data_IF_211561662663
#
_entry.id   IF_211561662663
#
_cell.length_a   1.000
_cell.length_b   1.000
_cell.length_c   1.000
_cell.angle_alpha   90.00
_cell.angle_beta   90.00
_cell.angle_gamma   90.00
#
_symmetry.space_group_name_H-M   'P 1'
#
loop_
_entity.id
_entity.type
_entity.pdbx_description
1 polymer ?
#
# COMPACT_ATOMS: atom_id res chain seq x y z
N UNK A 1 8.87 -4.07 13.65
CA UNK A 1 9.11 -4.92 14.91
C UNK A 1 9.49 -4.38 15.78
N UNK A 2 8.97 -4.00 16.78
CA UNK A 2 9.21 -3.31 18.77
C UNK A 2 10.65 -4.24 18.82
N UNK A 3 11.32 -3.74 19.26
CA UNK A 3 12.20 -4.03 20.19
C UNK A 3 11.80 -3.62 21.90
N UNK A 4 12.44 -4.90 22.61
CA UNK A 4 12.03 -5.28 23.86
C UNK A 4 11.73 -3.99 24.63
N UNK A 5 12.47 -2.42 24.01
CA UNK A 5 12.75 -1.55 24.96
C UNK A 5 11.50 -0.43 24.62
N UNK A 6 10.73 -0.84 23.34
CA UNK A 6 9.61 -0.08 22.76
C UNK A 6 9.94 1.25 21.72
N UNK A 7 11.31 1.33 21.71
CA UNK A 7 12.15 2.12 20.73
C UNK A 7 11.53 2.12 19.53
N UNK A 8 11.41 3.27 18.73
CA UNK A 8 11.64 3.06 17.24
C UNK A 8 12.85 2.60 16.38
N UNK A 9 13.23 1.65 16.03
CA UNK A 9 14.71 1.41 15.37
C UNK A 9 15.28 2.00 14.86
N UNK A 10 15.09 2.88 14.21
CA UNK A 10 15.34 3.88 13.08
C UNK A 10 14.71 5.54 13.51
N UNK A 11 15.78 6.65 13.81
CA UNK A 11 15.12 7.76 13.86
C UNK A 11 14.53 8.43 12.42
N UNK A 12 13.29 8.22 12.44
CA UNK A 12 12.35 8.56 11.03
C UNK A 12 12.89 10.44 10.50
N UNK A 13 13.84 10.84 9.82
CA UNK A 13 13.98 11.90 8.67
C UNK A 13 12.82 12.21 7.70
N UNK A 14 12.40 12.81 8.36
CA UNK A 14 11.15 13.27 7.48
C UNK A 14 11.94 14.56 6.90
N UNK A 15 11.26 14.37 5.53
CA UNK A 15 11.74 15.43 4.54
C UNK A 15 10.24 15.82 3.47
N UNK A 16 10.27 17.18 3.92
CA UNK A 16 8.98 18.09 3.41
C UNK A 16 8.99 17.88 2.08
N UNK A 17 9.89 18.09 1.55
CA UNK A 17 10.26 17.43 -0.61
C UNK A 17 8.95 17.06 -0.67
N UNK A 18 9.06 15.71 -0.20
CA UNK A 18 8.91 14.51 -0.93
C UNK A 18 7.16 14.43 0.14
N UNK A 19 6.81 14.73 1.07
CA UNK A 19 5.37 14.75 1.00
C UNK A 19 4.38 15.96 0.34
N UNK A 20 5.29 17.22 -0.02
CA UNK A 20 4.83 17.97 -0.83
C UNK A 20 4.72 17.81 -1.77
N UNK A 21 5.51 16.82 -2.49
CA UNK A 21 5.20 16.28 -3.91
C UNK A 21 4.02 15.29 -3.52
N UNK A 22 3.75 14.46 -3.03
CA UNK A 22 2.70 13.48 -2.83
C UNK A 22 1.31 14.27 -2.71
N UNK A 23 1.32 15.58 -1.70
CA UNK A 23 0.15 16.59 -1.54
C UNK A 23 -0.01 16.97 -3.24
N UNK A 24 0.96 17.66 -3.85
CA UNK A 24 1.07 17.67 -5.29
C UNK A 24 0.37 17.47 -6.30
N UNK A 25 0.59 15.82 -6.18
CA UNK A 25 0.30 15.32 -7.09
C UNK A 25 -1.39 14.89 -6.43
N UNK A 26 -1.88 14.64 -5.46
CA UNK A 26 -3.51 14.73 -5.00
C UNK A 26 -3.93 16.13 -5.61
N UNK A 27 -3.40 17.13 -5.48
CA UNK A 27 -4.28 18.35 -5.77
C UNK A 27 -4.50 18.41 -7.34
N UNK A 28 -3.42 18.36 -8.15
CA UNK A 28 -3.11 18.14 -9.70
C UNK A 28 -4.01 17.23 -10.17
N UNK A 29 -3.80 15.98 -10.04
CA UNK A 29 -4.42 14.77 -10.91
C UNK A 29 -6.05 14.60 -9.99
N UNK A 30 -6.79 15.28 -8.94
CA UNK A 30 -7.85 14.92 -9.45
C UNK A 30 -8.40 16.31 -9.46
N UNK A 31 -8.04 17.64 -9.55
CA UNK A 31 -8.44 18.54 -10.62
C UNK A 31 -8.37 18.32 -11.90
N UNK A 32 -7.85 17.36 -12.55
CA UNK A 32 -7.97 17.00 -14.32
C UNK A 32 -8.60 15.70 -14.22
N UNK A 33 -9.43 15.20 -13.38
CA UNK A 33 -10.12 14.15 -13.00
C UNK A 33 -9.50 12.98 -13.37
N UNK A 34 -8.56 12.50 -12.48
CA UNK A 34 -8.09 11.31 -13.27
C UNK A 34 -8.57 10.42 -11.61
N UNK A 35 -9.05 10.57 -10.59
CA UNK A 35 -9.52 10.05 -9.27
C UNK A 35 -9.47 10.71 -8.30
N UNK A 36 -9.63 10.24 -7.03
CA UNK A 36 -9.61 10.99 -5.71
C UNK A 36 -8.69 11.73 -5.32
N UNK A 37 -8.41 12.53 -4.22
CA UNK A 37 -7.54 13.67 -3.52
C UNK A 37 -6.25 12.52 -3.05
N UNK A 38 -5.83 11.92 -3.59
CA UNK A 38 -4.43 11.15 -3.23
C UNK A 38 -3.16 10.91 -3.87
N UNK A 39 -2.31 11.24 -3.23
CA UNK A 39 -1.00 11.35 -3.88
C UNK A 39 0.33 10.69 -3.23
N UNK A 40 1.31 10.03 -3.90
CA UNK A 40 2.13 9.47 -3.15
C UNK A 40 3.41 8.95 -3.77
N UNK A 41 4.08 9.34 -3.22
CA UNK A 41 5.73 8.68 -4.12
C UNK A 41 6.42 7.89 -2.92
N UNK A 42 7.86 7.04 -4.09
CA UNK A 42 8.35 6.07 -3.30
C UNK A 42 9.32 6.76 -3.56
N UNK A 43 10.32 6.82 -2.22
CA UNK A 43 12.21 7.54 -2.11
C UNK A 43 12.67 6.52 -1.87
N UNK A 44 14.14 6.70 -2.98
CA UNK A 44 15.29 5.53 -2.14
C UNK A 44 16.44 6.50 -2.31
N UNK A 45 17.05 6.46 -1.37
CA UNK A 45 18.40 7.31 -1.53
C UNK A 45 18.48 8.53 -1.71
N UNK A 46 17.49 9.00 -1.20
CA UNK A 46 17.31 10.70 -1.66
C UNK A 46 16.31 10.93 -3.19
N UNK A 47 16.19 10.01 -3.55
CA UNK A 47 15.61 10.95 -4.75
C UNK A 47 14.24 9.82 -5.00
N UNK A 48 13.11 10.30 -5.42
CA UNK A 48 12.02 9.84 -6.12
C UNK A 48 12.29 8.94 -7.13
N UNK A 49 11.72 7.69 -6.81
CA UNK A 49 11.77 6.46 -7.67
C UNK A 49 10.41 5.73 -8.52
N UNK A 50 9.41 6.60 -7.49
CA UNK A 50 8.06 6.18 -8.00
C UNK A 50 7.15 7.13 -7.69
N UNK A 51 5.88 7.69 -8.70
CA UNK A 51 5.18 8.37 -8.41
C UNK A 51 3.50 7.87 -8.37
N UNK A 52 2.51 8.00 -7.52
CA UNK A 52 1.54 7.43 -7.79
C UNK A 52 0.37 8.21 -7.68
N UNK A 53 -0.85 8.40 -7.75
CA UNK A 53 -2.20 8.94 -7.71
C UNK A 53 -3.08 8.20 -7.48
N UNK A 54 -4.26 8.68 -7.20
CA UNK A 54 -5.62 7.52 -7.45
C UNK A 54 -6.38 8.01 -8.56
N UNK A 55 -6.10 6.45 -9.09
CA UNK A 55 -6.73 6.28 -10.42
C UNK A 55 -8.23 5.15 -10.41
N UNK A 56 -8.26 4.84 -9.78
CA UNK A 56 -9.88 3.88 -9.62
C UNK A 56 -10.69 4.28 -10.63
N UNK A 57 -10.60 5.59 -10.76
CA UNK A 57 -12.34 5.99 -11.39
C UNK A 57 -11.62 5.80 -13.28
N UNK A 58 -10.85 6.41 -13.26
CA UNK A 58 -10.35 6.92 -14.92
C UNK A 58 -9.37 5.54 -15.03
N UNK A 59 -9.52 4.18 -14.54
CA UNK A 59 -8.72 3.28 -14.59
C UNK A 59 -9.83 1.80 -14.72
N UNK A 60 -10.51 2.21 -14.20
CA UNK A 60 -12.07 1.02 -13.45
C UNK A 60 -10.83 0.31 -12.61
N UNK A 61 -10.33 0.83 -11.92
CA UNK A 61 -9.46 -0.85 -10.99
C UNK A 61 -9.23 0.06 -9.98
N UNK A 62 -10.81 -0.93 -8.83
CA UNK A 62 -10.88 -0.46 -7.63
C UNK A 62 -9.37 -0.34 -6.79
N UNK A 63 -7.89 -0.86 -7.21
CA UNK A 63 -7.01 -1.31 -6.41
C UNK A 63 -6.11 -0.06 -6.20
N UNK A 64 -6.23 0.96 -7.68
CA UNK A 64 -5.37 2.17 -8.08
C UNK A 64 -5.43 2.76 -7.27
N UNK A 65 -5.01 2.63 -6.18
CA UNK A 65 -4.86 3.97 -5.01
C UNK A 65 -3.27 3.95 -5.74
N UNK A 66 -3.24 5.71 -4.85
CA UNK A 66 -2.02 6.14 -4.60
C UNK A 66 -0.63 5.53 -4.55
N UNK A 67 -0.79 4.65 -3.53
CA UNK A 67 0.15 4.12 -2.96
C UNK A 67 0.68 3.00 -3.71
N UNK A 68 -0.26 1.99 -4.48
CA UNK A 68 -0.50 1.25 -4.85
C UNK A 68 0.52 1.23 -6.38
N UNK A 69 -0.24 2.63 -6.79
CA UNK A 69 0.55 3.48 -8.21
C UNK A 69 1.92 3.50 -8.12
N UNK A 70 1.81 4.24 -7.02
CA UNK A 70 3.84 4.77 -6.25
C UNK A 70 4.82 3.25 -6.33
N UNK A 71 3.97 2.31 -5.55
CA UNK A 71 4.80 1.07 -5.04
C UNK A 71 4.88 0.41 -6.81
N UNK A 72 3.88 0.17 -7.69
CA UNK A 72 4.25 -0.27 -9.23
C UNK A 72 5.01 0.59 -9.73
N UNK A 73 5.13 1.66 -9.91
CA UNK A 73 5.97 2.53 -10.66
C UNK A 73 7.47 2.41 -9.99
N UNK A 74 7.51 2.15 -8.81
CA UNK A 74 9.17 2.23 -8.44
C UNK A 74 9.69 0.62 -8.64
N UNK A 75 9.21 -0.09 -8.17
CA UNK A 75 9.03 -2.01 -8.70
C UNK A 75 9.25 -1.49 -10.01
N UNK A 76 8.47 -1.52 -11.17
CA UNK A 76 8.98 -1.39 -12.67
C UNK A 76 10.27 -0.93 -12.78
N UNK A 77 10.49 0.78 -12.30
CA UNK A 77 11.69 1.39 -12.19
C UNK A 77 13.07 0.32 -11.71
N UNK A 78 12.76 -0.18 -10.81
CA UNK A 78 13.68 -0.95 -9.99
C UNK A 78 13.79 -2.37 -10.71
N UNK A 79 13.03 -2.85 -11.11
CA UNK A 79 12.65 -3.90 -11.96
C UNK A 79 13.24 -4.82 -10.76
N UNK A 80 12.66 -4.98 -9.60
CA UNK A 80 12.49 -5.79 -8.37
C UNK A 80 10.62 -5.56 -7.68
N UNK A 81 10.60 -6.44 -7.30
CA UNK A 81 9.18 -6.58 -6.13
C UNK A 81 9.30 -6.59 -5.03
N UNK A 82 10.76 -6.20 -3.98
CA UNK A 82 10.62 -5.22 -3.13
C UNK A 82 11.42 -3.98 -3.15
N UNK A 83 10.81 -3.45 -1.95
CA UNK A 83 11.24 -2.05 -2.14
C UNK A 83 12.14 -1.40 -0.56
N UNK A 84 12.78 -2.80 -0.60
CA UNK A 84 13.89 -2.49 0.43
C UNK A 84 14.68 -1.30 0.68
N UNK A 85 14.92 -0.56 1.72
CA UNK A 85 15.07 0.47 1.58
C UNK A 85 14.35 1.75 1.28
N UNK A 86 13.51 1.59 0.56
CA UNK A 86 12.41 2.59 0.33
C UNK A 86 11.59 3.48 1.51
N UNK A 87 11.16 4.48 1.30
CA UNK A 87 10.60 5.25 2.47
C UNK A 87 9.26 5.58 0.92
N UNK A 88 8.03 5.44 1.92
CA UNK A 88 6.88 5.82 1.33
C UNK A 88 6.07 7.33 2.16
N UNK A 89 5.87 8.46 0.58
CA UNK A 89 5.13 9.31 1.39
C UNK A 89 3.56 9.12 0.65
N UNK A 90 2.65 9.18 1.44
CA UNK A 90 1.57 9.71 0.67
C UNK A 90 0.43 10.84 1.45
N UNK A 91 0.14 11.17 0.74
CA UNK A 91 -1.25 12.25 1.01
C UNK A 91 -2.04 12.45 2.40
N UNK A 92 -2.36 10.61 2.36
CA UNK A 92 -3.35 9.98 3.76
C UNK A 92 -2.65 8.95 4.20
N UNK A 93 -2.95 8.29 5.43
CA UNK A 93 -2.65 7.63 5.99
C UNK A 93 -3.02 6.32 5.19
N UNK A 94 -2.40 5.21 4.83
CA UNK A 94 -3.00 4.22 4.17
C UNK A 94 -4.31 2.92 4.70
N UNK A 95 -4.96 2.96 3.81
CA UNK A 95 -6.24 2.06 3.88
C UNK A 95 -5.53 0.50 4.24
N UNK A 96 -6.46 -0.24 4.84
CA UNK A 96 -5.64 -1.78 5.03
C UNK A 96 -5.18 -2.17 3.88
N UNK A 97 -6.19 -1.91 2.54
CA UNK A 97 -5.00 -2.53 1.77
C UNK A 97 -3.61 -2.41 1.23
N UNK A 98 -3.89 -0.62 1.14
CA UNK A 98 -2.60 -0.08 1.11
C UNK A 98 -1.46 -0.10 1.79
N UNK A 99 -1.46 -0.95 3.09
CA UNK A 99 -0.91 -1.15 4.30
C UNK A 99 -0.27 -2.17 4.21
N UNK A 100 -1.15 -3.54 3.97
CA UNK A 100 -1.08 -4.79 3.31
C UNK A 100 -0.07 -4.89 2.15
N UNK A 101 -0.05 -3.89 0.90
CA UNK A 101 1.17 -3.78 0.03
C UNK A 101 2.24 -3.05 0.55
N UNK A 102 2.07 -2.40 0.70
CA UNK A 102 3.61 -1.15 1.55
C UNK A 102 4.04 -2.87 2.53
N UNK A 103 3.69 -3.39 3.47
CA UNK A 103 3.98 -4.98 3.95
C UNK A 103 4.98 -6.17 2.78
N UNK A 104 3.77 -6.03 1.99
CA UNK A 104 4.83 -6.75 1.20
C UNK A 104 5.48 -6.27 0.09
N UNK A 105 5.49 -4.99 -0.23
CA UNK A 105 6.85 -4.09 -0.63
C UNK A 105 8.13 -3.87 0.01
N UNK A 106 7.97 -4.38 1.82
CA UNK A 106 9.03 -4.30 2.20
C UNK A 106 9.51 -3.35 2.35
N UNK A 107 8.59 -1.96 2.44
CA UNK A 107 8.90 -0.59 2.63
C UNK A 107 9.53 -0.30 3.55
N UNK A 108 10.77 0.44 4.10
CA UNK A 108 11.44 1.42 5.46
C UNK A 108 10.89 1.50 6.24
N UNK A 109 9.64 2.81 5.66
CA UNK A 109 9.13 3.80 6.66
C UNK A 109 7.69 4.23 5.95
N UNK A 110 6.97 5.07 6.20
CA UNK A 110 5.91 5.27 5.85
C UNK A 110 5.56 6.58 6.11
N UNK A 111 5.40 7.89 5.61
CA UNK A 111 4.86 8.78 6.42
C UNK A 111 3.19 9.78 5.60
N UNK A 112 2.52 9.85 5.97
CA UNK A 112 1.20 10.48 6.05
C UNK A 112 0.97 12.34 6.19
N UNK A 113 0.35 12.26 5.63
CA UNK A 113 -0.24 13.88 5.63
C UNK A 113 -1.69 13.96 6.67
N UNK A 114 -2.77 13.66 5.95
CA UNK A 114 -4.60 13.25 6.36
C UNK A 114 -4.07 11.96 7.24
N UNK A 115 -5.08 12.37 7.93
CA UNK A 115 -5.62 10.93 8.42
C UNK A 115 -6.67 9.87 8.25
N UNK A 116 -6.97 8.78 8.18
CA UNK A 116 -8.32 8.02 7.87
C UNK A 116 -9.43 8.55 8.32
N UNK A 117 -9.72 9.86 9.53
CA UNK A 117 -10.75 10.57 10.29
C UNK A 117 -11.02 11.56 9.05
N UNK A 118 -9.91 12.16 8.17
CA UNK A 118 -10.07 13.25 7.29
C UNK A 118 -10.54 12.88 6.20
N UNK A 119 -10.46 11.13 5.51
CA UNK A 119 -10.56 11.09 4.63
C UNK A 119 -12.02 10.59 4.86
N UNK A 120 -12.48 10.00 5.94
CA UNK A 120 -13.99 10.06 6.56
C UNK A 120 -14.65 10.80 5.95
N UNK A 121 -14.25 12.37 6.68
CA UNK A 121 -14.97 13.29 6.71
C UNK A 121 -15.31 13.74 5.23
N UNK A 122 -14.24 13.45 3.94
CA UNK A 122 -15.07 13.91 2.42
C UNK A 122 -15.57 11.92 2.02
N UNK A 123 -15.98 11.24 2.30
CA UNK A 123 -16.51 10.39 1.93
C UNK A 123 -15.89 9.08 1.68
N UNK A 124 -14.84 8.69 2.09
CA UNK A 124 -13.72 7.92 1.72
C UNK A 124 -13.67 7.22 2.93
N UNK A 125 -14.77 6.51 3.45
CA UNK A 125 -14.57 5.56 4.60
C UNK A 125 -14.25 4.06 4.56
N UNK A 126 -12.87 3.65 4.42
CA UNK A 126 -12.64 2.71 5.06
C UNK A 126 -12.90 1.80 6.57
N UNK A 127 -13.40 2.38 7.24
CA UNK A 127 -13.47 2.08 8.80
C UNK A 127 -14.42 0.48 8.94
N UNK A 128 -14.74 0.17 7.80
CA UNK A 128 -15.32 -1.09 7.71
C UNK A 128 -14.65 -2.02 7.01
N UNK A 129 -13.64 -1.49 6.57
CA UNK A 129 -12.64 -2.94 5.99
C UNK A 129 -11.83 -2.97 6.91
N UNK A 130 -11.26 -1.90 8.13
CA UNK A 130 -10.69 -2.09 9.17
C UNK A 130 -11.33 -3.49 10.35
N UNK A 131 -12.31 -2.99 10.63
CA UNK A 131 -13.63 -3.91 11.02
C UNK A 131 -13.45 -5.03 10.93
N UNK A 132 -13.21 -5.53 9.21
CA UNK A 132 -13.96 -6.53 8.66
C UNK A 132 -12.91 -7.47 8.42
N UNK A 133 -11.32 -7.13 8.09
CA UNK A 133 -10.20 -7.75 8.21
C UNK A 133 -10.08 -8.42 9.60
N UNK A 134 -10.73 -7.79 11.07
CA UNK A 134 -10.00 -8.66 12.29
C UNK A 134 -11.32 -9.60 12.69
N UNK A 135 -11.91 -9.73 11.47
CA UNK A 135 -13.18 -10.59 12.06
C UNK A 135 -13.38 -11.63 11.83
N UNK A 136 -13.47 -12.91 12.21
CA UNK A 136 -13.66 -14.32 11.58
C UNK A 136 -14.34 -14.48 10.86
N UNK A 137 -13.83 -15.27 10.11
CA UNK A 137 -14.45 -15.22 8.27
C UNK A 137 -15.56 -15.96 8.39
N UNK A 138 -16.07 -16.14 9.43
CA UNK A 138 -17.46 -16.61 9.54
C UNK A 138 -18.68 -15.21 9.94
N UNK A 139 -18.37 -14.26 10.04
CA UNK A 139 -18.58 -12.99 10.74
C UNK A 139 -18.19 -11.70 9.61
N UNK A 140 -17.76 -12.44 8.58
CA UNK A 140 -17.55 -11.47 7.95
C UNK A 140 -19.02 -11.11 6.94
N UNK A 141 -19.33 -9.53 6.18
CA UNK A 141 -20.27 -9.28 5.42
C UNK A 141 -20.16 -9.73 4.33
N UNK A 142 -19.06 -10.09 3.39
CA UNK A 142 -18.74 -10.75 2.11
C UNK A 142 -18.72 -12.22 3.05
N UNK A 143 -19.90 -12.99 2.74
CA UNK A 143 -19.46 -14.53 2.66
C UNK A 143 -17.88 -15.43 2.84
N UNK A 144 -17.61 -15.81 3.25
CA UNK A 144 -16.40 -16.45 2.49
C UNK A 144 -16.49 -17.75 2.59
N UNK A 145 -16.20 -18.74 1.57
CA UNK A 145 -16.29 -20.35 2.08
C UNK A 145 -15.43 -20.87 1.61
N UNK A 146 -15.20 -22.09 2.48
CA UNK A 146 -14.16 -22.88 1.88
C UNK A 146 -14.19 -24.04 1.32
N UNK A 147 -13.33 -23.83 -0.50
CA UNK A 147 -14.01 -24.64 -1.19
C UNK A 147 -12.60 -25.45 -2.34
N UNK A 148 -13.03 -26.99 -2.28
CA UNK A 148 -11.60 -27.45 -2.97
C UNK A 148 -10.10 -27.65 -2.38
N UNK A 149 -10.47 -27.54 -0.74
CA UNK A 149 -8.96 -27.48 -0.26
C UNK A 149 -7.86 -28.50 -0.42
N UNK A 150 -8.57 -29.81 -1.16
CA UNK A 150 -7.82 -30.83 -1.34
C UNK A 150 -6.99 -30.37 -2.98
N UNK A 151 -8.14 -30.24 -3.82
CA UNK A 151 -7.10 -29.54 -4.88
C UNK A 151 -6.22 -28.69 -4.90
N UNK A 152 -6.59 -27.53 -4.41
CA UNK A 152 -5.99 -26.43 -3.84
C UNK A 152 -4.72 -26.32 -3.32
N UNK A 153 -4.19 -27.18 -2.63
CA UNK A 153 -3.25 -27.62 -1.59
C UNK A 153 -2.16 -28.44 -2.81
N UNK A 154 -2.57 -29.11 -4.34
CA UNK A 154 -1.48 -29.65 -5.12
C UNK A 154 -0.37 -28.32 -5.69
N UNK A 155 -1.29 -27.36 -6.14
CA UNK A 155 -0.21 -26.08 -5.89
C UNK A 155 0.82 -25.81 -5.05
N UNK A 156 0.76 -25.74 -3.95
CA UNK A 156 1.34 -25.49 -2.71
C UNK A 156 2.70 -27.18 -2.76
N UNK A 157 2.11 -28.08 -3.36
CA UNK A 157 3.20 -28.89 -2.61
C UNK A 157 3.88 -28.55 -4.18
N UNK A 158 2.90 -28.76 -5.39
CA UNK A 158 4.25 -28.30 -6.51
C UNK A 158 5.24 -27.06 -6.26
N UNK A 159 4.85 -26.15 -5.69
CA UNK A 159 6.07 -24.42 -5.12
C UNK A 159 6.30 -25.07 -4.13
N UNK A 160 6.31 -26.37 -3.29
CA UNK A 160 7.44 -26.80 -2.45
C UNK A 160 8.69 -27.59 -2.91
N UNK A 161 8.01 -28.08 -4.30
CA UNK A 161 8.80 -29.33 -4.73
C UNK A 161 9.53 -28.55 -5.57
N UNK A 162 9.18 -27.14 -6.24
CA UNK A 162 10.08 -26.17 -7.11
C UNK A 162 11.55 -25.99 -7.01
N UNK A 163 12.47 -25.69 -7.35
CA UNK A 163 14.20 -26.03 -7.04
C UNK A 163 14.08 -24.45 -7.65
N UNK A 164 14.02 -23.61 -8.49
CA UNK A 164 13.92 -22.41 -8.72
C UNK A 164 13.28 -21.40 -8.53
N UNK A 165 12.24 -21.71 -7.06
CA UNK A 165 11.59 -21.12 -6.32
C UNK A 165 11.86 -19.65 -5.70
N UNK A 166 11.16 -18.40 -6.01
CA UNK A 166 11.52 -17.26 -6.20
C UNK A 166 10.57 -16.78 -4.58
N UNK A 167 11.40 -17.19 -3.30
CA UNK A 167 10.33 -16.55 -2.41
C UNK A 167 10.00 -14.68 -2.33
N UNK A 168 8.87 -14.17 -1.77
CA UNK A 168 8.69 -13.09 -1.62
C UNK A 168 7.75 -12.46 -0.31
#
# INVERSE_FOLDING_TARGET
VLVADGKPRFALRVNEQYMREAIRLSLTKMKGNHGGPFGAVVVRNGKIIGRGWNRVTSTNDPTAHAEIVAIRDACKRLKTFQLEGCELYTSCEPCPMCLAAIYWARCKAVYFGNTRRDAKRIEFDDDLIYREVSRPISRRKIPMKQFLRAEAQEAFKAWMAKTDRVRY
#
